data_IF_639424187968
#
_entry.id   IF_639424187968
#
_cell.length_a   1.000
_cell.length_b   1.000
_cell.length_c   1.000
_cell.angle_alpha   90.00
_cell.angle_beta   90.00
_cell.angle_gamma   90.00
#
_symmetry.space_group_name_H-M   'P 1'
#
loop_
_entity.id
_entity.type
_entity.pdbx_description
1 polymer ?
#
# COMPACT_ATOMS: atom_id res chain seq x y z
N UNK A 1 -8.64 3.13 37.66
CA UNK A 1 -7.85 2.98 36.29
C UNK A 1 -6.83 3.97 36.69
N UNK A 2 -5.73 3.34 36.16
CA UNK A 2 -4.05 3.30 35.98
C UNK A 2 -4.47 4.38 35.06
N UNK A 3 -3.36 5.29 35.44
CA UNK A 3 -2.57 6.42 34.68
C UNK A 3 -1.31 6.11 34.37
N UNK A 4 -1.10 5.96 32.94
CA UNK A 4 0.16 5.54 32.95
C UNK A 4 0.86 6.80 32.07
N UNK A 5 1.79 7.77 32.17
CA UNK A 5 2.59 8.83 31.04
C UNK A 5 3.32 8.34 30.55
N UNK A 6 3.46 8.77 29.03
CA UNK A 6 4.48 8.37 28.25
C UNK A 6 5.96 9.03 28.87
N UNK A 7 6.79 8.52 28.65
CA UNK A 7 8.31 9.28 29.42
C UNK A 7 8.99 9.85 28.42
N UNK A 8 9.08 11.32 28.66
CA UNK A 8 9.91 12.17 27.63
C UNK A 8 10.84 12.07 27.98
N UNK A 9 11.75 12.20 26.73
CA UNK A 9 13.60 11.97 27.01
C UNK A 9 13.98 13.00 27.95
N UNK A 10 15.09 12.70 28.61
CA UNK A 10 15.39 14.00 29.43
C UNK A 10 15.78 15.09 28.45
N UNK A 11 16.87 15.05 27.80
CA UNK A 11 16.80 16.16 26.93
C UNK A 11 16.33 16.06 25.60
N UNK A 12 15.41 17.15 25.55
CA UNK A 12 14.73 17.56 24.38
C UNK A 12 15.11 18.10 23.36
N UNK A 13 14.48 17.25 22.04
CA UNK A 13 15.25 18.04 20.88
C UNK A 13 15.47 19.38 20.26
N UNK A 14 15.62 19.61 19.68
CA UNK A 14 15.46 21.27 18.49
C UNK A 14 14.96 20.71 17.51
N UNK A 15 13.41 21.02 17.47
CA UNK A 15 12.59 21.19 16.58
C UNK A 15 11.68 22.83 16.20
N UNK A 16 13.02 23.66 16.46
CA UNK A 16 12.78 24.98 15.56
C UNK A 16 11.65 25.98 16.48
N UNK A 17 11.19 26.62 15.79
CA UNK A 17 10.24 27.33 16.33
C UNK A 17 8.76 26.42 16.71
N UNK A 18 8.90 25.21 17.10
CA UNK A 18 7.87 24.48 17.38
C UNK A 18 7.76 24.96 19.22
N UNK A 19 6.78 25.40 19.82
CA UNK A 19 6.09 25.39 20.91
C UNK A 19 6.53 24.62 22.03
N UNK A 20 7.20 24.62 22.98
CA UNK A 20 7.63 23.91 24.17
C UNK A 20 6.68 22.73 24.50
N UNK A 21 5.04 22.69 24.63
CA UNK A 21 4.47 21.80 24.97
C UNK A 21 4.23 20.78 23.56
N UNK A 22 4.56 21.10 22.43
CA UNK A 22 4.60 20.29 21.41
C UNK A 22 5.65 19.78 20.79
N UNK A 23 7.08 20.33 21.59
CA UNK A 23 8.21 20.05 21.47
C UNK A 23 8.65 18.65 22.52
N UNK A 24 8.06 18.65 23.55
CA UNK A 24 7.74 17.69 24.55
C UNK A 24 6.64 16.63 24.14
N UNK A 25 5.54 16.70 23.82
CA UNK A 25 4.44 15.56 23.08
C UNK A 25 4.83 15.16 21.68
N UNK A 26 6.19 15.81 20.87
CA UNK A 26 7.02 14.92 19.67
C UNK A 26 8.31 14.26 20.46
N UNK A 27 8.44 14.93 20.97
CA UNK A 27 9.55 14.30 21.61
C UNK A 27 9.15 13.06 22.27
N UNK A 28 8.18 13.01 23.38
CA UNK A 28 7.56 11.34 23.94
C UNK A 28 6.84 10.18 22.78
N UNK A 29 6.74 10.95 21.60
CA UNK A 29 6.67 10.15 20.09
C UNK A 29 7.71 9.94 19.58
N UNK A 30 8.62 10.21 19.45
CA UNK A 30 10.25 9.59 19.44
C UNK A 30 10.89 10.77 18.04
N UNK A 31 9.73 11.89 18.20
CA UNK A 31 10.87 12.95 17.11
C UNK A 31 11.44 13.34 17.57
N UNK A 32 13.16 13.21 17.09
CA UNK A 32 14.28 13.69 17.22
C UNK A 32 14.87 14.86 16.58
N UNK A 33 14.54 15.05 15.36
CA UNK A 33 14.85 16.34 15.02
C UNK A 33 13.07 17.19 13.90
N UNK A 34 13.77 18.53 13.79
CA UNK A 34 12.76 19.34 12.76
C UNK A 34 12.86 18.88 11.65
N UNK A 35 13.49 17.98 11.11
CA UNK A 35 13.31 17.31 9.37
C UNK A 35 11.86 16.40 9.61
N UNK A 36 11.98 15.56 10.81
CA UNK A 36 10.77 14.88 10.66
C UNK A 36 9.55 15.33 11.17
N UNK A 37 9.19 16.66 10.80
CA UNK A 37 7.86 17.50 11.06
C UNK A 37 7.99 17.85 9.51
N UNK A 38 9.07 17.73 8.52
CA UNK A 38 8.64 17.96 7.31
C UNK A 38 7.10 16.91 7.06
N UNK A 39 6.89 17.18 6.16
CA UNK A 39 5.66 16.69 5.40
C UNK A 39 5.40 16.83 3.79
N UNK A 40 6.42 17.36 3.69
CA UNK A 40 6.29 17.65 1.34
C UNK A 40 7.04 15.95 1.08
N UNK A 41 6.32 15.68 0.06
CA UNK A 41 6.61 14.89 -0.61
C UNK A 41 8.08 14.33 -1.24
N UNK A 42 8.64 15.65 -0.58
CA UNK A 42 10.74 15.37 -1.20
C UNK A 42 11.25 14.83 0.12
N UNK A 43 10.36 14.90 1.26
CA UNK A 43 11.14 14.33 2.46
C UNK A 43 10.97 13.14 2.68
N UNK A 44 9.95 12.43 1.75
CA UNK A 44 9.91 10.60 1.63
C UNK A 44 11.43 10.38 1.45
N UNK A 45 11.86 8.86 2.28
CA UNK A 45 12.51 8.03 1.85
C UNK A 45 13.22 7.73 0.51
N UNK A 46 14.42 7.63 -0.12
CA UNK A 46 14.62 7.20 -1.27
C UNK A 46 14.18 5.92 -1.43
N UNK A 47 13.48 5.47 -2.47
CA UNK A 47 13.13 3.92 -2.46
C UNK A 47 14.41 2.89 -2.96
N UNK A 48 15.55 4.04 -3.39
CA UNK A 48 16.52 3.05 -3.58
C UNK A 48 17.57 1.93 -2.15
N UNK A 49 16.81 2.20 -1.26
CA UNK A 49 17.13 1.91 0.18
C UNK A 49 16.13 0.39 0.39
N UNK A 50 15.15 0.32 -0.35
CA UNK A 50 14.46 -0.65 -0.36
C UNK A 50 15.26 -2.19 -0.94
N UNK A 51 15.35 -3.08 -0.09
CA UNK A 51 15.91 -4.16 -0.89
C UNK A 51 14.86 -4.51 -1.98
N UNK A 52 15.67 -5.62 -2.98
CA UNK A 52 15.04 -6.15 -4.14
C UNK A 52 13.99 -5.09 -4.95
N UNK A 53 14.57 -3.57 -4.62
CA UNK A 53 13.11 -2.74 -5.28
C UNK A 53 13.86 -2.79 -6.92
N UNK A 54 14.73 -2.76 -7.06
CA UNK A 54 16.05 -3.12 -8.70
C UNK A 54 15.23 -4.32 -9.50
N UNK A 55 15.53 -5.30 -8.95
CA UNK A 55 15.00 -6.35 -9.01
C UNK A 55 13.08 -6.66 -9.83
N UNK A 56 12.42 -5.97 -8.88
CA UNK A 56 10.82 -5.79 -8.92
C UNK A 56 10.69 -4.75 -10.24
N UNK A 57 11.50 -4.05 -10.33
CA UNK A 57 11.22 -3.16 -11.46
C UNK A 57 11.74 -3.62 -12.26
N UNK A 58 12.77 -4.24 -12.61
CA UNK A 58 13.32 -5.11 -13.67
C UNK A 58 12.21 -6.07 -14.38
N UNK A 59 11.74 -7.10 -13.60
CA UNK A 59 10.50 -7.61 -13.71
C UNK A 59 9.52 -6.60 -14.47
N UNK A 60 9.15 -6.16 -13.88
CA UNK A 60 7.84 -5.13 -13.65
C UNK A 60 7.92 -4.45 -15.45
N UNK A 61 8.86 -3.73 -15.36
CA UNK A 61 9.75 -3.25 -16.46
C UNK A 61 9.30 -4.26 -17.59
N UNK A 62 9.57 -5.29 -17.71
CA UNK A 62 9.74 -6.25 -18.81
C UNK A 62 7.92 -6.62 -19.31
N UNK A 63 7.54 -6.83 -18.10
CA UNK A 63 6.17 -7.46 -18.23
C UNK A 63 5.47 -6.20 -19.22
N UNK A 64 5.58 -4.82 -18.64
CA UNK A 64 5.19 -3.37 -19.23
C UNK A 64 5.30 -3.63 -20.68
N UNK A 65 6.61 -4.19 -21.19
CA UNK A 65 7.26 -4.02 -22.20
C UNK A 65 6.42 -4.50 -23.48
N UNK A 66 6.25 -6.23 -22.91
CA UNK A 66 5.61 -7.03 -23.39
C UNK A 66 4.15 -7.16 -23.26
N UNK A 67 3.54 -6.18 -22.62
CA UNK A 67 2.28 -6.62 -22.40
C UNK A 67 1.40 -7.48 -22.15
N UNK A 68 2.15 -8.55 -20.84
CA UNK A 68 2.13 -9.26 -19.97
C UNK A 68 0.84 -8.88 -19.55
N UNK A 69 0.30 -10.55 -19.02
CA UNK A 69 -1.31 -10.58 -17.99
C UNK A 69 -0.71 -10.44 -16.76
N UNK A 70 -0.93 -8.95 -15.67
CA UNK A 70 -0.31 -8.95 -14.59
C UNK A 70 -1.45 -9.55 -13.50
N UNK A 71 -1.55 -10.56 -12.59
CA UNK A 71 -2.49 -10.65 -11.48
C UNK A 71 -1.77 -10.35 -10.28
N UNK A 72 -2.75 -9.60 -9.51
CA UNK A 72 -2.10 -8.95 -8.31
C UNK A 72 -3.35 -9.81 -7.40
N UNK A 73 -2.33 -10.86 -6.64
CA UNK A 73 -2.28 -10.88 -5.71
C UNK A 73 -2.66 -10.15 -3.94
N UNK A 74 -3.65 -9.86 -3.28
CA UNK A 74 -3.95 -8.79 -2.40
C UNK A 74 -4.51 -9.59 -0.95
N UNK A 75 -3.79 -9.09 0.09
CA UNK A 75 -4.87 -9.48 1.39
C UNK A 75 -5.81 -9.37 1.53
N UNK A 76 -6.90 -9.57 2.51
CA UNK A 76 -8.44 -9.70 2.61
C UNK A 76 -8.56 -8.46 3.76
N UNK A 77 -7.65 -7.63 4.03
CA UNK A 77 -7.92 -6.63 4.62
C UNK A 77 -7.88 -4.98 3.96
N UNK A 78 -7.89 -3.61 4.95
CA UNK A 78 -8.38 -2.93 4.22
C UNK A 78 -6.52 -2.30 3.62
N UNK A 79 -6.14 -2.86 4.23
CA UNK A 79 -4.50 -2.96 3.67
C UNK A 79 -4.42 -3.43 2.43
N UNK A 80 -4.43 -4.47 2.00
CA UNK A 80 -4.60 -5.25 0.97
C UNK A 80 -5.24 -4.94 0.01
N UNK A 81 -6.95 -4.20 0.37
CA UNK A 81 -7.18 -4.18 -0.70
C UNK A 81 -6.94 -2.51 -1.32
N UNK A 82 -6.62 -1.66 -0.44
CA UNK A 82 -6.07 -0.58 -0.84
C UNK A 82 -4.42 -0.68 -1.70
N UNK A 83 -3.92 -1.58 -1.25
CA UNK A 83 -2.37 -2.11 -1.68
C UNK A 83 -2.98 -2.45 -3.26
N UNK A 84 -3.80 -3.31 -3.26
CA UNK A 84 -4.15 -3.80 -4.96
C UNK A 84 -4.90 -2.73 -5.42
N UNK A 85 -5.98 -1.89 -5.27
CA UNK A 85 -5.43 -0.81 -5.93
C UNK A 85 -4.66 -0.05 -6.15
N UNK A 86 -4.02 0.22 -5.50
CA UNK A 86 -2.64 1.14 -6.06
C UNK A 86 -1.85 0.20 -6.90
N UNK A 87 -1.69 -0.86 -6.83
CA UNK A 87 -0.84 -1.78 -7.64
C UNK A 87 -1.70 -1.73 -9.18
N UNK A 88 -3.15 -2.21 -8.99
CA UNK A 88 -3.94 -2.02 -10.35
C UNK A 88 -3.70 -0.94 -11.57
N UNK A 89 -4.58 0.47 -10.64
CA UNK A 89 -4.45 1.67 -10.90
C UNK A 89 -3.07 2.41 -11.20
N UNK A 90 -2.16 2.49 -10.35
CA UNK A 90 -0.62 2.60 -11.22
C UNK A 90 -0.31 1.77 -11.99
N UNK A 91 0.04 0.48 -12.22
CA UNK A 91 -0.12 0.06 -13.24
C UNK A 91 -0.81 0.10 -14.85
N UNK A 92 -1.87 0.37 -14.89
CA UNK A 92 -3.07 0.84 -15.44
C UNK A 92 -2.53 2.28 -16.28
N UNK A 93 -1.94 3.51 -15.23
CA UNK A 93 -1.85 4.50 -14.97
C UNK A 93 -0.01 4.32 -16.24
N UNK A 94 0.84 3.26 -15.63
CA UNK A 94 2.03 3.55 -16.43
C UNK A 94 1.93 2.35 -17.67
N UNK A 95 0.76 2.30 -18.67
CA UNK A 95 0.69 1.35 -19.42
C UNK A 95 0.19 0.07 -19.65
N UNK A 96 0.07 -0.39 -18.11
CA UNK A 96 0.24 -1.87 -18.53
C UNK A 96 -1.61 -1.91 -19.43
N UNK A 97 -2.13 -2.85 -20.06
CA UNK A 97 -3.50 -3.17 -20.85
C UNK A 97 -3.58 -4.31 -19.98
N UNK A 98 -2.84 -5.43 -19.52
CA UNK A 98 -3.74 -6.55 -18.92
C UNK A 98 -3.16 -7.05 -17.72
N UNK A 99 -4.44 -5.76 -16.68
CA UNK A 99 -3.93 -6.08 -15.36
C UNK A 99 -5.31 -6.24 -14.25
N UNK A 100 -4.88 -7.40 -13.74
CA UNK A 100 -6.24 -7.79 -12.78
C UNK A 100 -6.19 -8.23 -11.27
N UNK A 101 -7.13 -8.27 -10.48
CA UNK A 101 -6.26 -8.45 -8.48
C UNK A 101 -7.21 -9.80 -8.73
N UNK A 102 -7.09 -10.47 -7.67
CA UNK A 102 -7.55 -11.74 -6.87
C UNK A 102 -7.28 -11.40 -5.58
N UNK A 103 -8.44 -11.47 -4.42
CA UNK A 103 -8.49 -11.58 -3.08
C UNK A 103 -9.08 -13.12 -2.64
N UNK A 104 -8.14 -14.06 -2.03
CA UNK A 104 -8.87 -14.77 -1.51
C UNK A 104 -9.52 -14.74 -0.68
N UNK A 105 -10.64 -15.78 -0.50
CA UNK A 105 -11.38 -15.89 0.71
C UNK A 105 -10.77 -16.54 1.56
N UNK A 106 -10.52 -15.95 2.66
CA UNK A 106 -9.70 -16.30 4.03
C UNK A 106 -10.14 -17.76 4.41
N UNK A 107 -11.52 -17.86 4.29
CA UNK A 107 -12.32 -19.09 5.05
C UNK A 107 -11.91 -20.51 4.07
N UNK A 108 -11.73 -20.30 2.64
CA UNK A 108 -11.62 -21.06 1.88
C UNK A 108 -10.02 -21.62 1.68
N UNK A 109 -9.14 -20.29 1.81
CA UNK A 109 -7.87 -21.04 1.09
C UNK A 109 -6.96 -20.65 2.32
N UNK A 110 -7.32 -19.94 3.24
CA UNK A 110 -6.17 -19.40 3.80
C UNK A 110 -5.54 -18.28 4.21
N UNK A 111 -4.52 -17.79 4.82
CA UNK A 111 -3.80 -16.18 4.26
C UNK A 111 -2.55 -16.61 3.02
N UNK A 112 -1.99 -15.40 2.60
CA UNK A 112 -1.42 -15.30 1.63
C UNK A 112 -1.09 -16.41 0.58
N UNK A 113 -0.31 -16.12 -0.20
CA UNK A 113 -0.35 -17.24 -1.18
C UNK A 113 -0.05 -18.54 -1.40
N UNK A 114 -1.02 -19.14 -1.31
CA UNK A 114 -0.87 -20.70 -1.04
C UNK A 114 -0.94 -21.11 -2.61
N UNK A 115 -0.88 -22.75 -2.62
CA UNK A 115 -0.52 -23.43 -3.79
C UNK A 115 -2.28 -23.54 -4.44
N UNK A 116 -3.15 -23.75 -3.76
CA UNK A 116 -4.69 -23.72 -3.84
C UNK A 116 -4.60 -22.09 -4.49
N UNK A 117 -4.76 -21.10 -4.10
CA UNK A 117 -5.01 -19.91 -4.62
C UNK A 117 -3.78 -19.65 -6.05
N UNK A 118 -2.92 -20.35 -6.11
CA UNK A 118 -2.22 -20.24 -7.71
C UNK A 118 -3.10 -21.41 -8.48
N UNK A 119 -3.89 -22.00 -8.28
CA UNK A 119 -4.82 -22.83 -9.25
C UNK A 119 -5.91 -22.62 -9.10
N UNK A 120 -6.19 -20.95 -8.72
CA UNK A 120 -7.26 -20.05 -8.78
C UNK A 120 -6.29 -19.50 -9.95
N UNK A 121 -5.86 -18.60 -9.21
CA UNK A 121 -4.69 -17.83 -10.55
C UNK A 121 -4.32 -18.60 -11.88
N UNK A 122 -4.37 -19.37 -12.09
CA UNK A 122 -3.60 -20.27 -13.46
C UNK A 122 -5.12 -20.18 -13.90
N UNK A 123 -6.59 -19.97 -13.46
CA UNK A 123 -7.72 -19.64 -14.45
C UNK A 123 -7.83 -18.53 -15.58
N UNK A 124 -6.95 -17.55 -14.97
CA UNK A 124 -6.98 -16.71 -15.20
C UNK A 124 -5.77 -16.45 -16.43
N UNK A 125 -4.77 -17.62 -16.72
CA UNK A 125 -4.08 -17.08 -17.19
C UNK A 125 -2.81 -16.31 -17.19
N UNK A 126 -2.30 -15.78 -15.95
CA UNK A 126 -1.23 -14.71 -16.24
C UNK A 126 0.10 -15.04 -16.14
N UNK A 127 0.65 -14.04 -16.62
CA UNK A 127 2.22 -14.58 -16.73
C UNK A 127 2.89 -13.69 -15.70
N UNK A 128 2.63 -12.84 -14.83
CA UNK A 128 3.04 -12.62 -13.88
C UNK A 128 2.14 -12.64 -12.18
N UNK A 129 3.06 -13.01 -11.29
CA UNK A 129 1.90 -12.81 -10.13
C UNK A 129 2.66 -11.55 -9.18
N UNK A 130 1.82 -10.68 -8.71
CA UNK A 130 2.09 -9.84 -7.92
C UNK A 130 1.70 -9.95 -6.54
N UNK A 131 2.15 -10.30 -5.60
CA UNK A 131 1.51 -10.36 -4.29
C UNK A 131 1.61 -8.60 -3.70
N UNK A 132 0.40 -8.29 -2.96
CA UNK A 132 0.58 -6.80 -2.09
C UNK A 132 0.05 -7.20 -1.03
N UNK A 133 0.51 -7.32 0.32
CA UNK A 133 0.02 -7.02 1.28
C UNK A 133 0.37 -8.43 2.12
N UNK A 134 1.49 -9.08 1.27
CA UNK A 134 1.42 -10.93 1.38
C UNK A 134 2.44 -11.33 1.12
N UNK A 135 2.95 -12.40 1.30
CA UNK A 135 3.97 -13.16 -0.24
C UNK A 135 5.22 -13.75 0.74
N UNK A 136 5.85 -12.63 2.22
CA UNK A 136 7.20 -12.86 2.26
C UNK A 136 7.73 -14.20 3.25
N UNK A 137 6.11 -15.01 3.65
CA UNK A 137 6.11 -16.79 4.38
C UNK A 137 5.62 -17.46 3.28
N UNK A 138 5.14 -17.23 2.04
CA UNK A 138 4.64 -18.26 0.74
C UNK A 138 5.34 -18.59 0.41
N UNK A 139 6.14 -19.60 0.81
CA UNK A 139 7.24 -20.29 0.15
C UNK A 139 6.86 -21.20 -0.81
N UNK A 140 5.57 -22.35 -0.28
CA UNK A 140 5.00 -23.20 -0.81
C UNK A 140 3.84 -22.57 -2.42
N UNK A 141 3.62 -21.35 -2.03
CA UNK A 141 2.58 -21.42 -3.10
C UNK A 141 3.61 -20.37 -4.03
N UNK A 142 4.33 -19.93 -4.03
CA UNK A 142 5.71 -18.97 -5.10
C UNK A 142 6.61 -20.17 -5.66
N UNK A 143 6.86 -21.34 -4.68
CA UNK A 143 7.17 -22.65 -5.25
C UNK A 143 6.32 -23.24 -6.65
N UNK A 144 4.86 -23.57 -6.12
CA UNK A 144 3.79 -23.56 -7.04
C UNK A 144 3.65 -22.67 -8.39
N UNK A 145 3.71 -21.29 -8.01
CA UNK A 145 3.65 -20.26 -8.99
C UNK A 145 4.89 -20.31 -10.14
N UNK A 146 6.12 -20.53 -9.59
CA UNK A 146 7.06 -20.82 -9.87
C UNK A 146 7.21 -22.10 -11.16
N UNK A 147 7.00 -23.26 -10.67
CA UNK A 147 6.54 -25.05 -11.07
C UNK A 147 5.67 -25.05 -12.43
N UNK A 148 4.38 -23.35 -12.29
CA UNK A 148 3.38 -23.53 -13.38
C UNK A 148 4.12 -22.51 -14.14
N UNK A 149 5.37 -21.90 -14.11
CA UNK A 149 6.09 -21.58 -14.86
C UNK A 149 5.56 -19.73 -14.77
N UNK A 150 5.00 -19.08 -14.22
CA UNK A 150 4.74 -17.73 -13.73
C UNK A 150 5.93 -17.24 -12.87
N UNK A 151 6.33 -15.52 -13.45
CA UNK A 151 6.80 -15.06 -12.72
C UNK A 151 6.36 -14.11 -11.39
N UNK A 152 7.23 -14.09 -10.23
CA UNK A 152 6.71 -14.05 -8.92
C UNK A 152 7.09 -12.73 -8.50
N UNK A 153 6.37 -11.90 -8.12
CA UNK A 153 6.85 -10.49 -7.51
C UNK A 153 6.51 -10.43 -6.60
N UNK A 154 7.21 -9.90 -5.07
CA UNK A 154 6.60 -9.80 -3.38
C UNK A 154 6.59 -8.54 -2.77
N UNK A 155 5.50 -8.25 -2.44
CA UNK A 155 5.63 -6.82 -2.04
C UNK A 155 5.01 -6.92 -0.19
N UNK A 156 5.42 -7.00 0.17
CA UNK A 156 5.08 -7.51 1.88
C UNK A 156 5.55 -6.50 3.16
N UNK A 157 4.91 -6.17 4.20
CA UNK A 157 5.63 -5.50 5.39
C UNK A 157 5.56 -6.73 6.55
N UNK A 158 5.38 -8.09 6.42
CA UNK A 158 5.04 -8.67 7.17
C UNK A 158 6.81 -9.31 7.50
N UNK A 159 6.56 -9.73 9.30
CA UNK A 159 7.82 -10.34 9.28
C UNK A 159 8.47 -11.95 8.27
N UNK A 160 9.52 -11.92 8.44
CA UNK A 160 9.71 -13.06 7.27
C UNK A 160 9.91 -13.73 8.50
N UNK A 161 9.61 -15.39 7.77
CA UNK A 161 10.32 -16.36 8.48
C UNK A 161 11.61 -16.60 8.32
N UNK A 162 11.84 -17.85 8.86
CA UNK A 162 13.07 -18.44 8.82
C UNK A 162 13.65 -18.59 7.24
N UNK A 163 13.10 -18.79 6.05
CA UNK A 163 13.60 -18.71 4.72
C UNK A 163 12.68 -17.92 4.26
N UNK A 164 12.83 -17.33 3.34
CA UNK A 164 12.56 -16.65 1.96
C UNK A 164 12.01 -17.59 0.97
N UNK A 165 11.00 -17.09 0.33
CA UNK A 165 10.15 -17.72 -0.75
C UNK A 165 11.25 -17.48 -1.81
N UNK A 166 11.53 -18.83 -3.00
CA UNK A 166 12.16 -18.38 -4.32
C UNK A 166 11.51 -17.57 -5.12
N UNK A 167 11.09 -15.95 -5.00
CA UNK A 167 10.46 -15.21 -6.03
C UNK A 167 11.40 -14.52 -6.70
N UNK A 168 10.72 -13.74 -8.19
CA UNK A 168 11.75 -13.34 -8.86
C UNK A 168 12.56 -11.64 -8.26
N UNK A 169 11.68 -11.26 -7.62
CA UNK A 169 11.85 -10.32 -6.90
C UNK A 169 10.84 -10.28 -5.18
N UNK A 170 11.69 -9.86 -4.25
CA UNK A 170 11.27 -9.99 -3.15
C UNK A 170 11.60 -8.28 -2.65
N UNK A 171 10.59 -7.29 -2.43
CA UNK A 171 10.17 -5.90 -1.59
C UNK A 171 9.55 -6.14 -0.21
N UNK A 172 10.53 -6.14 0.56
CA UNK A 172 9.83 -5.84 1.85
C UNK A 172 10.71 -5.13 2.87
N UNK A 173 10.36 -4.03 3.52
CA UNK A 173 11.27 -3.25 4.17
C UNK A 173 11.44 -4.45 5.60
N UNK A 174 11.32 -5.47 5.89
CA UNK A 174 11.23 -5.83 7.11
C UNK A 174 12.18 -7.45 7.09
N UNK A 175 12.65 -7.64 5.50
CA UNK A 175 13.37 -8.67 4.88
C UNK A 175 14.83 -8.77 5.60
N UNK A 176 15.39 -9.62 5.80
CA UNK A 176 17.49 -9.58 6.29
C UNK A 176 17.79 -8.87 4.88
N UNK A 177 18.99 -8.36 6.05
CA UNK A 177 19.56 -7.03 5.21
C UNK A 177 19.25 -5.76 4.51
N UNK A 178 17.37 -5.29 4.39
CA UNK A 178 17.23 -4.88 4.19
C UNK A 178 17.37 -3.09 5.11
N UNK A 179 18.08 -1.88 4.36
CA UNK A 179 18.94 -0.79 5.17
C UNK A 179 17.36 0.09 5.01
N UNK A 180 16.43 0.01 4.58
CA UNK A 180 15.40 0.67 4.65
C UNK A 180 14.75 1.01 6.18
N UNK A 181 14.81 2.80 6.16
CA UNK A 181 14.83 3.24 7.73
C UNK A 181 13.07 3.37 8.27
N UNK A 182 12.66 3.20 7.58
CA UNK A 182 10.95 2.92 7.59
C UNK A 182 10.49 1.44 7.79
N UNK A 183 10.70 0.87 9.02
CA UNK A 183 10.23 -0.62 9.42
C UNK A 183 8.83 -0.55 9.24
N UNK A 184 8.32 0.15 9.37
CA UNK A 184 6.49 0.06 9.58
C UNK A 184 6.19 0.74 8.70
N UNK A 185 6.80 0.50 7.47
CA UNK A 185 5.56 0.83 5.94
C UNK A 185 4.11 -0.24 6.23
N UNK A 186 2.92 0.41 6.00
CA UNK A 186 2.10 -0.46 5.67
C UNK A 186 2.35 -1.32 4.26
N UNK A 187 1.56 -2.17 3.57
CA UNK A 187 1.63 -3.08 2.69
C UNK A 187 1.53 -1.99 1.85
N UNK A 188 0.22 -1.36 1.56
CA UNK A 188 0.40 -0.08 0.24
C UNK A 188 1.49 0.23 0.16
N UNK A 189 1.68 1.01 1.29
CA UNK A 189 3.17 1.52 1.10
C UNK A 189 4.04 1.31 0.68
N UNK A 190 4.55 -0.62 0.82
CA UNK A 190 5.61 -0.90 -0.24
C UNK A 190 5.13 -0.92 -1.50
N UNK A 191 4.10 -1.32 -1.89
CA UNK A 191 3.47 -1.24 -3.85
C UNK A 191 3.82 0.47 -3.97
N UNK A 192 3.26 1.04 -3.22
CA UNK A 192 3.30 2.59 -3.56
C UNK A 192 4.73 2.89 -4.10
N UNK A 193 5.94 2.55 -3.66
CA UNK A 193 7.15 2.69 -3.49
C UNK A 193 7.62 2.28 -4.74
N UNK A 194 7.02 0.60 -4.95
CA UNK A 194 7.62 -0.11 -5.95
C UNK A 194 7.06 0.78 -7.56
N UNK A 195 6.19 1.32 -7.50
CA UNK A 195 5.25 1.66 -8.45
C UNK A 195 5.92 3.13 -8.49
N UNK A 196 6.59 3.91 -7.89
CA UNK A 196 7.61 5.04 -8.14
C UNK A 196 8.86 4.90 -8.13
N UNK A 197 9.45 3.66 -8.08
CA UNK A 197 10.61 3.32 -8.17
C UNK A 197 10.34 2.60 -9.82
N UNK A 198 9.28 2.00 -10.31
CA UNK A 198 9.19 1.69 -11.75
C UNK A 198 8.95 3.04 -12.86
N UNK A 199 8.16 3.40 -12.46
CA UNK A 199 7.69 5.52 -12.71
C UNK A 199 9.27 5.86 -13.29
N UNK A 200 9.91 5.79 -11.89
CA UNK A 200 11.39 6.46 -12.67
C UNK A 200 12.35 5.83 -13.34
N UNK A 201 12.10 4.54 -12.95
CA UNK A 201 12.93 3.71 -14.30
C UNK A 201 12.51 3.91 -15.78
N UNK A 202 11.51 3.89 -15.93
CA UNK A 202 10.65 4.19 -17.43
C UNK A 202 10.74 5.59 -17.72
N UNK A 203 10.85 6.26 -16.90
CA UNK A 203 11.50 7.48 -17.38
C UNK A 203 12.58 7.69 -18.09
N UNK A 204 13.40 7.20 -17.10
CA UNK A 204 15.07 6.88 -17.62
C UNK A 204 15.32 6.02 -18.67
N UNK A 205 14.22 5.50 -19.18
CA UNK A 205 14.25 4.38 -20.73
C UNK A 205 13.36 4.95 -21.68
N UNK A 206 12.99 6.25 -21.52
CA UNK A 206 12.31 6.86 -22.44
C UNK A 206 10.70 6.62 -22.88
N UNK A 207 10.16 5.69 -22.06
CA UNK A 207 8.81 5.50 -21.89
C UNK A 207 7.96 6.30 -22.15
N UNK A 208 7.90 7.29 -21.45
CA UNK A 208 7.19 8.44 -21.53
C UNK A 208 7.96 9.51 -22.53
N UNK A 209 8.21 9.21 -23.79
CA UNK A 209 8.44 9.93 -24.85
C UNK A 209 7.30 9.55 -25.81
N UNK A 210 6.51 8.47 -25.37
CA UNK A 210 5.12 7.75 -25.94
C UNK A 210 3.89 7.40 -25.47
N UNK A 211 4.46 7.96 -24.18
CA UNK A 211 3.15 7.81 -23.03
C UNK A 211 3.43 8.95 -22.06
N UNK A 212 2.37 8.84 -21.53
CA UNK A 212 2.36 10.50 -20.81
C UNK A 212 2.40 9.80 -19.32
N UNK A 213 3.04 10.69 -18.97
CA UNK A 213 3.80 10.05 -16.97
C UNK A 213 2.88 10.84 -16.58
N UNK A 214 2.49 9.82 -15.76
CA UNK A 214 1.30 9.50 -14.72
C UNK A 214 1.51 10.45 -13.50
N UNK A 215 0.96 11.05 -12.85
CA UNK A 215 0.97 11.59 -11.37
C UNK A 215 0.62 10.52 -10.25
N UNK A 216 1.84 9.69 -9.73
CA UNK A 216 1.13 8.62 -8.93
C UNK A 216 0.68 9.08 -7.80
N UNK A 217 0.94 10.62 -7.31
CA UNK A 217 0.58 11.23 -5.98
C UNK A 217 -1.23 11.43 -5.85
N UNK A 218 -1.91 11.10 -7.20
CA UNK A 218 -3.02 10.79 -7.23
C UNK A 218 -3.80 9.70 -6.11
N UNK A 219 -2.56 8.60 -6.09
CA UNK A 219 -3.26 7.27 -5.28
C UNK A 219 -2.46 7.26 -3.49
N UNK A 220 -2.28 8.75 -3.40
CA UNK A 220 -2.19 9.11 -1.92
C UNK A 220 -3.12 8.85 -0.98
N UNK A 221 -4.51 9.15 -1.24
CA UNK A 221 -5.29 8.88 -0.34
C UNK A 221 -6.43 7.73 0.02
N UNK A 222 -5.84 6.53 -1.47
CA UNK A 222 -5.45 5.16 -1.08
C UNK A 222 -4.08 4.94 -0.22
N UNK A 223 -3.32 5.11 -0.25
CA UNK A 223 -2.23 4.99 0.28
C UNK A 223 -2.50 5.74 2.15
N UNK A 224 -2.92 6.88 2.26
CA UNK A 224 -3.34 6.98 3.47
C UNK A 224 -3.91 6.55 4.42
N UNK A 225 -5.27 5.76 3.64
CA UNK A 225 -6.22 4.50 3.73
C UNK A 225 -5.95 3.52 4.67
N UNK A 226 -4.86 3.18 3.65
CA UNK A 226 -4.33 1.36 4.35
C UNK A 226 -3.69 1.58 5.05
N UNK A 227 -2.52 2.61 5.03
CA UNK A 227 -1.19 2.94 5.89
C UNK A 227 -2.07 3.03 7.19
N UNK A 228 -3.09 4.04 7.88
CA UNK A 228 -4.25 4.11 9.33
C UNK A 228 -4.36 2.95 9.39
N UNK A 229 -5.27 2.15 8.53
CA UNK A 229 -6.35 1.34 8.68
C UNK A 229 -5.03 -0.22 9.29
N UNK A 230 -4.17 -0.44 9.20
CA UNK A 230 -3.39 -1.09 9.52
C UNK A 230 -2.87 -0.81 10.58
N UNK A 231 -3.24 0.44 10.65
CA UNK A 231 -2.39 0.93 12.36
C UNK A 231 -0.91 0.32 12.72
N UNK A 232 -0.47 0.51 11.85
CA UNK A 232 1.19 0.42 11.70
C UNK A 232 1.93 2.24 12.23
N UNK A 233 3.09 1.94 12.99
CA UNK A 233 3.57 3.27 13.47
C UNK A 233 3.39 4.65 12.89
N UNK A 234 2.98 5.25 13.06
CA UNK A 234 3.04 6.74 12.06
C UNK A 234 4.34 7.50 11.79
N UNK A 235 5.75 6.53 11.87
CA UNK A 235 6.88 7.71 11.42
C UNK A 235 7.03 7.76 10.45
N UNK A 236 8.38 9.07 10.32
CA UNK A 236 8.39 10.19 9.85
C UNK A 236 7.91 10.13 8.23
N UNK A 237 8.27 8.84 8.03
CA UNK A 237 7.92 8.32 6.51
C UNK A 237 6.56 8.17 5.74
N UNK A 238 6.13 7.87 7.31
CA UNK A 238 4.37 7.28 7.26
C UNK A 238 3.24 8.41 7.29
N UNK A 239 3.79 9.37 8.22
CA UNK A 239 3.61 10.83 8.65
C UNK A 239 3.21 11.98 6.93
N UNK A 240 4.49 11.86 6.47
CA UNK A 240 4.23 12.49 5.17
C UNK A 240 3.35 11.63 4.46
N UNK A 241 3.02 10.13 3.81
CA UNK A 241 2.13 9.86 3.54
C UNK A 241 0.74 9.85 3.36
N UNK A 242 0.50 10.02 4.80
CA UNK A 242 -1.04 10.11 5.56
C UNK A 242 -1.17 11.24 5.37
N UNK A 243 -0.23 12.15 5.71
CA UNK A 243 -0.70 13.93 5.57
C UNK A 243 -1.00 14.29 4.07
N UNK A 244 -0.62 13.55 2.89
CA UNK A 244 -0.57 13.97 1.46
C UNK A 244 -2.05 13.56 1.09
N UNK A 245 -2.09 12.15 1.76
CA UNK A 245 -3.44 11.52 1.10
C UNK A 245 -4.75 12.02 2.06
N UNK A 246 -4.74 12.60 2.84
CA UNK A 246 -5.42 13.09 4.05
C UNK A 246 -5.40 14.66 3.58
N UNK A 247 -4.62 15.38 3.03
CA UNK A 247 -4.31 16.83 2.20
C UNK A 247 -5.96 16.24 0.55
N UNK A 248 -5.30 15.57 0.35
CA UNK A 248 -6.09 15.13 -1.28
C UNK A 248 -7.17 14.96 -0.57
N UNK A 249 -7.66 14.08 -0.10
CA UNK A 249 -9.63 13.94 0.69
C UNK A 249 -9.92 15.21 0.69
N UNK A 250 -9.38 16.10 1.55
CA UNK A 250 -9.99 17.39 2.27
C UNK A 250 -10.01 18.47 1.01
N UNK A 251 -9.47 17.88 -0.17
CA UNK A 251 -9.45 18.80 -1.06
C UNK A 251 -10.47 18.35 -1.86
N UNK A 252 -11.11 17.39 -2.07
CA UNK A 252 -12.16 16.79 -2.70
C UNK A 252 -11.60 15.98 -3.76
N UNK A 253 -10.08 15.64 -3.59
CA UNK A 253 -9.11 15.22 -4.78
C UNK A 253 -9.35 13.76 -4.48
N UNK A 254 -10.25 13.11 -4.16
CA UNK A 254 -9.68 11.71 -3.39
C UNK A 254 -10.92 10.73 -4.53
N UNK A 255 -10.61 9.61 -4.38
CA UNK A 255 -11.34 8.31 -5.52
C UNK A 255 -12.66 8.46 -4.87
N UNK A 256 -13.61 8.01 -5.96
CA UNK A 256 -15.38 7.85 -5.76
C UNK A 256 -15.86 7.25 -4.00
N UNK A 257 -14.89 5.73 -4.30
CA UNK A 257 -15.19 5.13 -3.32
C UNK A 257 -15.34 5.40 -1.78
N UNK A 258 -13.90 6.13 -2.02
CA UNK A 258 -13.29 7.05 -0.77
C UNK A 258 -14.52 8.11 -0.48
N UNK A 259 -15.03 9.13 -1.18
CA UNK A 259 -16.08 9.60 -0.84
C UNK A 259 -17.35 9.00 -0.02
N UNK A 260 -18.21 7.97 -1.16
CA UNK A 260 -19.13 7.38 -0.81
C UNK A 260 -18.70 6.54 0.69
N UNK A 261 -17.97 6.17 1.30
CA UNK A 261 -17.48 5.16 2.39
C UNK A 261 -17.80 6.55 3.32
N UNK A 262 -17.29 8.04 3.34
CA UNK A 262 -17.11 8.47 4.14
C UNK A 262 -18.50 9.74 3.71
N UNK A 263 -19.52 9.28 3.00
CA UNK A 263 -20.99 9.71 2.58
C UNK A 263 -21.60 9.04 3.71
N UNK A 264 -21.58 7.69 3.21
CA UNK A 264 -22.24 6.82 4.12
C UNK A 264 -22.20 7.13 5.92
N UNK A 265 -21.01 7.21 6.27
CA UNK A 265 -20.22 7.42 7.40
C UNK A 265 -21.07 8.87 8.26
N UNK A 266 -21.07 9.60 7.37
CA UNK A 266 -21.95 10.54 7.73
C UNK A 266 -20.65 11.74 8.27
N UNK A 267 -19.55 11.57 7.15
CA UNK A 267 -18.05 12.31 7.98
C UNK A 267 -18.18 13.42 7.04
N UNK A 268 -17.82 14.59 6.80
CA UNK A 268 -17.58 16.01 5.74
C UNK A 268 -15.59 15.80 5.72
N UNK A 269 -15.58 15.17 4.29
CA UNK A 269 -14.38 14.94 3.88
C UNK A 269 -13.22 16.11 4.02
N UNK A 270 -13.89 17.45 4.09
CA UNK A 270 -12.82 18.95 4.36
C UNK A 270 -12.39 18.77 6.06
N UNK A 271 -13.56 17.93 6.72
CA UNK A 271 -12.71 17.56 8.07
C UNK A 271 -12.18 16.45 8.64
N UNK A 272 -11.80 15.97 7.57
CA UNK A 272 -11.51 14.53 8.02
C UNK A 272 -10.17 14.64 8.50
N UNK A 273 -9.83 13.58 9.99
CA UNK A 273 -8.48 13.07 10.16
C UNK A 273 -8.37 11.98 10.37
N UNK A 274 -6.86 11.46 10.80
CA UNK A 274 -6.21 10.12 10.73
C UNK A 274 -7.68 9.04 11.21
N UNK A 275 -8.09 9.25 12.54
CA UNK A 275 -8.52 8.68 13.32
C UNK A 275 -10.27 8.18 12.45
N UNK A 276 -10.51 8.87 11.59
CA UNK A 276 -11.55 8.72 10.87
C UNK A 276 -11.41 7.44 9.76
N UNK A 277 -10.18 7.55 9.03
CA UNK A 277 -10.01 6.57 8.48
C UNK A 277 -9.59 5.68 9.16
N UNK A 278 -9.12 5.31 10.19
CA UNK A 278 -8.59 4.16 11.15
C UNK A 278 -10.01 3.48 11.77
N UNK A 279 -10.94 4.37 12.32
CA UNK A 279 -11.81 3.66 13.21
C UNK A 279 -13.44 3.68 12.22
N UNK A 280 -12.89 4.87 11.08
CA UNK A 280 -14.94 4.52 10.66
C UNK A 280 -14.66 4.30 9.02
N UNK A 281 -13.75 4.37 8.34
CA UNK A 281 -13.40 4.08 6.65
C UNK A 281 -12.96 2.59 6.85
N UNK A 282 -11.55 2.47 7.39
CA UNK A 282 -10.93 1.12 7.35
C UNK A 282 -11.97 -0.29 8.08
N UNK A 283 -12.41 -0.32 9.01
CA UNK A 283 -13.39 -0.82 9.42
C UNK A 283 -14.58 -1.23 9.02
N UNK A 284 -15.22 -0.34 8.35
CA UNK A 284 -16.33 -0.52 6.96
C UNK A 284 -16.09 -1.19 6.17
N UNK A 285 -14.57 -1.13 5.34
CA UNK A 285 -13.68 -1.81 4.68
C UNK A 285 -13.47 -3.41 5.20
N UNK A 286 -13.02 -3.37 6.20
CA UNK A 286 -12.90 -4.64 6.73
C UNK A 286 -14.18 -5.66 6.84
N UNK A 287 -15.56 -5.02 7.03
CA UNK A 287 -16.50 -5.88 7.47
C UNK A 287 -16.78 -6.47 6.09
N UNK A 288 -16.47 -5.51 4.72
CA UNK A 288 -16.75 -6.69 3.30
C UNK A 288 -15.87 -7.72 3.23
N UNK A 289 -14.53 -7.77 3.85
CA UNK A 289 -13.53 -8.86 3.56
C UNK A 289 -14.08 -10.04 4.71
N UNK A 290 -14.93 -9.98 5.83
CA UNK A 290 -15.51 -10.38 6.60
C UNK A 290 -16.83 -11.19 6.48
N UNK A 291 -17.72 -10.72 5.92
CA UNK A 291 -19.13 -11.31 5.32
C UNK A 291 -18.96 -11.95 4.18
N UNK A 292 -18.21 -11.51 3.12
CA UNK A 292 -18.31 -12.79 1.71
C UNK A 292 -16.95 -12.21 1.20
N UNK A 293 -16.40 -11.22 0.53
CA UNK A 293 -15.75 -11.00 -0.47
C UNK A 293 -15.13 -9.86 -0.71
N UNK A 294 -13.86 -9.69 -0.03
CA UNK A 294 -13.17 -8.24 -0.52
C UNK A 294 -12.95 -7.27 -1.70
N UNK A 295 -13.45 -8.20 -3.19
CA UNK A 295 -13.84 -7.77 -3.86
C UNK A 295 -14.56 -6.41 -3.65
N UNK A 296 -16.03 -6.93 -3.79
CA UNK A 296 -16.79 -5.38 -3.13
C UNK A 296 -15.66 -4.22 -2.86
N UNK A 297 -15.58 -4.59 -1.59
CA UNK A 297 -14.50 -3.36 -1.01
C UNK A 297 -13.44 -2.80 -2.37
N UNK A 298 -12.62 -3.65 -2.63
CA UNK A 298 -11.76 -3.27 -4.00
C UNK A 298 -12.57 -2.68 -5.35
N UNK A 299 -13.94 -2.89 -5.46
CA UNK A 299 -14.82 -2.67 -6.51
C UNK A 299 -15.12 -1.05 -6.23
N UNK A 300 -15.56 -1.31 -5.40
CA UNK A 300 -16.00 0.37 -4.58
C UNK A 300 -14.70 1.48 -4.72
N UNK A 301 -13.24 1.12 -4.58
CA UNK A 301 -12.19 1.94 -4.44
C UNK A 301 -11.82 1.95 -5.92
N UNK A 302 -12.08 0.91 -7.30
CA UNK A 302 -11.38 0.94 -8.39
C UNK A 302 -12.11 2.08 -8.87
N UNK A 303 -13.70 1.85 -8.71
CA UNK A 303 -14.55 2.37 -9.53
C UNK A 303 -14.37 3.67 -9.79
N UNK A 304 -15.04 5.01 -11.10
CA UNK A 304 -15.12 6.19 -11.00
C UNK A 304 -16.45 6.84 -11.43
N UNK A 305 -17.36 5.97 -11.16
CA UNK A 305 -18.92 5.66 -10.98
C UNK A 305 -19.21 6.22 -9.98
N UNK A 306 -19.57 8.15 -9.69
CA UNK A 306 -20.29 8.17 -8.09
C UNK A 306 -21.41 7.40 -8.03
N UNK A 307 -22.05 7.08 -8.42
CA UNK A 307 -23.63 6.15 -8.14
C UNK A 307 -23.00 4.93 -7.56
N UNK A 308 -22.47 4.18 -8.45
CA UNK A 308 -22.09 2.82 -8.34
C UNK A 308 -21.13 2.75 -6.64
N UNK A 309 -20.08 3.67 -6.90
CA UNK A 309 -19.68 3.31 -5.55
C UNK A 309 -19.83 3.88 -4.29
N UNK A 310 -21.32 4.90 -4.36
CA UNK A 310 -22.26 4.92 -3.21
C UNK A 310 -23.04 3.38 -3.03
N UNK A 311 -23.48 2.63 -3.82
CA UNK A 311 -23.97 1.77 -3.87
C UNK A 311 -23.36 0.86 -3.11
N UNK A 312 -22.28 0.80 -3.76
CA UNK A 312 -21.13 -0.38 -2.85
C UNK A 312 -21.01 -0.13 -1.60
N UNK A 313 -20.88 1.47 -1.06
CA UNK A 313 -20.63 1.68 0.56
C UNK A 313 -21.77 1.62 1.10
N UNK A 314 -23.10 1.52 0.74
CA UNK A 314 -24.36 1.14 1.93
C UNK A 314 -24.42 -0.43 2.23
N UNK A 315 -23.09 -1.56 1.33
CA UNK A 315 -24.04 -2.78 1.40
C UNK A 315 -22.89 -2.80 1.97
#
# INVERSE_FOLDING_TARGET
MQIESRQTPEKLPDLGDVSPLLTRLYAARGVQSAAELDRGLRALLPYQQLSGIDAAVAVLSAALAKQQSILIVGDFDADGATASCVAVLALRMLGAQHVDYLVPNRFEYGYGLTPEIVEVALQRSPDLLVTVDNGISSIDGVAAAKAAGLQVVVTDHHLPGDQLPLADAIVNPSQPGCSFPSKAMAGVGVIFYVMLALRASLRDNGWFDTHAEPNLAELLDLVALGTVADVVPLDANNRILVHQGLARIRAGRCRPGIRALLEVAGRPADKLVSTDLGFIVGPRLNAAGRLDDMSLGIECLLTEDEGLALEMARE
#
